data_IF_535751219385
#
_entry.id   IF_535751219385
#
_cell.length_a   1.000
_cell.length_b   1.000
_cell.length_c   1.000
_cell.angle_alpha   90.00
_cell.angle_beta   90.00
_cell.angle_gamma   90.00
#
_symmetry.space_group_name_H-M   'P 1'
#
loop_
_entity.id
_entity.type
_entity.pdbx_description
1 polymer ?
#
# COMPACT_ATOMS: atom_id res chain seq x y z
N UNK A 1 6.00 -7.42 -17.97
CA UNK A 1 5.69 -6.48 -18.42
C UNK A 1 5.01 -5.55 -16.63
N UNK A 2 5.39 -4.46 -16.52
CA UNK A 2 4.55 -3.90 -15.39
C UNK A 2 3.20 -3.60 -15.59
N UNK A 3 2.39 -3.97 -14.65
CA UNK A 3 0.89 -3.28 -14.77
C UNK A 3 0.86 -1.65 -14.48
N UNK A 4 0.67 -0.94 -15.05
CA UNK A 4 0.47 0.27 -14.76
C UNK A 4 -0.95 1.19 -14.88
N UNK A 5 -0.73 2.35 -15.06
CA UNK A 5 -1.77 3.19 -14.73
C UNK A 5 -2.81 3.48 -16.34
N UNK A 6 -4.16 3.01 -15.77
CA UNK A 6 -4.53 3.15 -16.75
C UNK A 6 -5.51 1.71 -16.89
N UNK A 7 -4.61 0.36 -15.94
CA UNK A 7 -5.10 -0.98 -16.29
C UNK A 7 -5.91 -1.34 -14.39
N UNK A 8 -6.85 -2.33 -14.37
CA UNK A 8 -7.30 -2.70 -13.44
C UNK A 8 -6.88 -3.32 -12.53
N UNK A 9 -6.12 -3.21 -11.41
CA UNK A 9 -5.81 -3.96 -10.18
C UNK A 9 -6.17 -4.89 -10.18
N UNK A 10 -5.17 -6.00 -9.89
CA UNK A 10 -5.53 -7.64 -9.90
C UNK A 10 -6.21 -7.47 -8.56
N UNK A 11 -7.65 -8.68 -8.88
CA UNK A 11 -8.63 -9.10 -8.07
C UNK A 11 -7.73 -10.16 -7.40
N UNK A 12 -7.45 -10.46 -6.47
CA UNK A 12 -7.07 -11.47 -5.46
C UNK A 12 -7.11 -11.49 -4.04
N UNK A 13 -7.41 -13.02 -3.46
CA UNK A 13 -7.45 -12.88 -2.40
C UNK A 13 -6.11 -13.64 -1.66
N UNK A 14 -6.07 -12.56 -0.31
CA UNK A 14 -5.03 -12.78 0.23
C UNK A 14 -5.12 -12.83 1.98
N UNK A 15 -4.38 -13.79 2.36
CA UNK A 15 -4.51 -13.78 3.87
C UNK A 15 -3.73 -12.94 4.70
N UNK A 16 -4.35 -11.69 5.41
CA UNK A 16 -3.62 -10.69 6.23
C UNK A 16 -4.02 -10.88 7.90
N UNK A 17 -3.50 -9.48 8.37
CA UNK A 17 -3.60 -9.15 9.95
C UNK A 17 -4.13 -8.32 9.55
N UNK A 18 -5.76 -8.15 10.21
CA UNK A 18 -6.49 -7.61 10.79
C UNK A 18 -7.07 -6.59 11.98
N UNK A 19 -7.31 -5.43 12.32
CA UNK A 19 -7.61 -5.41 13.39
C UNK A 19 -6.70 -4.24 14.33
N UNK A 20 -6.65 -4.12 15.24
CA UNK A 20 -6.05 -3.06 16.27
C UNK A 20 -5.40 -3.78 17.61
N UNK A 21 -4.16 -3.23 18.15
CA UNK A 21 -3.58 -4.40 19.26
C UNK A 21 -4.86 -4.28 20.53
N UNK A 22 -5.21 -4.95 21.40
CA UNK A 22 -4.55 -6.60 21.14
C UNK A 22 -5.39 -7.11 20.03
N UNK A 23 -6.90 -6.69 19.89
CA UNK A 23 -7.78 -8.19 18.37
C UNK A 23 -7.36 -7.88 17.90
N UNK A 24 -6.10 -8.50 17.67
CA UNK A 24 -5.75 -8.59 15.68
C UNK A 24 -5.65 -9.66 15.22
N UNK A 25 -6.37 -10.08 14.20
CA UNK A 25 -6.70 -11.66 13.67
C UNK A 25 -6.50 -11.76 12.21
N UNK A 26 -6.22 -13.12 12.05
CA UNK A 26 -6.13 -13.28 10.69
C UNK A 26 -7.51 -13.30 9.66
N UNK A 27 -7.64 -12.70 8.72
CA UNK A 27 -8.67 -13.10 7.76
C UNK A 27 -8.22 -12.79 6.50
N UNK A 28 -9.05 -13.32 5.26
CA UNK A 28 -9.30 -13.27 3.76
C UNK A 28 -9.75 -11.92 3.70
N UNK A 29 -8.66 -11.41 2.68
CA UNK A 29 -8.98 -10.14 2.43
C UNK A 29 -9.17 -10.38 1.06
N UNK A 30 -9.51 -9.36 0.07
CA UNK A 30 -10.14 -9.23 -1.52
C UNK A 30 -9.15 -8.00 -1.65
N UNK A 31 -8.41 -7.72 -2.92
CA UNK A 31 -7.55 -6.72 -2.97
C UNK A 31 -8.74 -5.76 -3.97
N UNK A 32 -10.15 -6.17 -4.50
CA UNK A 32 -10.88 -5.26 -4.46
C UNK A 32 -12.16 -4.85 -3.78
N UNK A 33 -11.81 -5.41 -2.42
CA UNK A 33 -13.10 -5.40 -1.15
C UNK A 33 -13.14 -3.70 -1.31
N UNK A 34 -14.71 -3.50 -0.69
CA UNK A 34 -14.75 -1.93 -0.86
C UNK A 34 -14.69 -1.37 -2.18
N UNK A 35 -15.21 -2.03 -2.95
CA UNK A 35 -14.94 -1.15 -4.57
C UNK A 35 -15.59 0.60 -4.71
N UNK A 36 -16.00 0.80 -3.67
CA UNK A 36 -16.85 2.35 -3.38
C UNK A 36 -15.51 3.56 -3.13
N UNK A 37 -14.14 2.74 -2.29
CA UNK A 37 -12.96 4.01 -1.75
C UNK A 37 -11.84 3.71 -2.30
N UNK A 38 -11.18 4.75 -2.47
CA UNK A 38 -9.80 4.77 -3.05
C UNK A 38 -8.84 3.67 -2.42
N UNK A 39 -8.06 3.29 -2.84
CA UNK A 39 -6.90 2.70 -2.40
C UNK A 39 -5.54 3.12 -1.89
N UNK A 40 -4.96 2.43 -1.76
CA UNK A 40 -3.32 2.96 -1.31
C UNK A 40 -2.52 1.30 -1.48
N UNK A 41 -2.05 0.99 -2.09
CA UNK A 41 -1.70 -0.81 -1.83
C UNK A 41 -0.02 -0.08 -1.87
N UNK A 42 0.45 -0.53 -1.05
CA UNK A 42 2.08 -0.34 -1.17
C UNK A 42 2.59 -2.24 -0.57
N UNK A 43 3.51 -2.39 -1.68
CA UNK A 43 4.56 -3.67 -1.31
C UNK A 43 5.77 -3.23 -0.33
N UNK A 44 6.33 -4.08 0.11
CA UNK A 44 7.81 -4.07 1.15
C UNK A 44 7.82 -5.35 0.82
N UNK A 45 9.68 -5.71 0.94
CA UNK A 45 10.49 -6.67 0.31
C UNK A 45 9.91 -7.75 1.65
N UNK A 46 10.20 -7.45 3.27
CA UNK A 46 10.57 -7.92 4.10
C UNK A 46 10.30 -7.61 5.54
N UNK A 47 8.93 -8.81 6.47
CA UNK A 47 9.14 -7.98 7.77
C UNK A 47 10.69 -8.11 8.58
N UNK A 48 10.65 -7.91 9.70
CA UNK A 48 11.62 -7.88 10.67
C UNK A 48 13.04 -7.41 9.69
N UNK A 49 12.95 -6.01 9.48
CA UNK A 49 13.85 -5.71 8.81
C UNK A 49 14.37 -4.03 8.90
N UNK A 50 14.87 -3.29 8.81
CA UNK A 50 14.77 -1.96 8.89
C UNK A 50 14.56 -1.10 8.61
N UNK A 51 13.84 -0.94 6.97
CA UNK A 51 13.21 0.48 6.44
C UNK A 51 11.86 0.17 6.54
N UNK A 52 11.29 -1.29 6.10
CA UNK A 52 10.18 -1.73 5.83
C UNK A 52 9.13 -1.05 7.73
N UNK A 53 9.71 -1.34 8.53
CA UNK A 53 8.71 -0.51 9.99
C UNK A 53 8.70 0.70 9.89
N UNK A 54 9.67 1.44 9.27
CA UNK A 54 9.09 3.28 9.06
C UNK A 54 8.71 3.43 8.18
N UNK A 55 8.37 2.53 6.87
CA UNK A 55 7.68 2.60 6.16
C UNK A 55 6.02 2.43 6.29
N UNK A 56 5.86 1.38 6.97
CA UNK A 56 4.26 0.62 7.59
C UNK A 56 4.03 1.90 8.55
N UNK A 57 4.97 2.14 9.84
CA UNK A 57 4.50 3.00 10.71
C UNK A 57 3.89 4.55 9.72
N UNK A 58 4.68 5.20 8.78
CA UNK A 58 4.19 6.49 7.80
C UNK A 58 3.08 6.03 7.19
N UNK A 59 3.19 5.21 6.75
CA UNK A 59 1.41 4.67 6.30
C UNK A 59 0.51 5.13 7.23
N UNK A 60 0.41 4.44 8.75
CA UNK A 60 -0.69 4.30 9.26
C UNK A 60 -1.06 5.76 9.18
N UNK A 61 -0.66 7.54 8.82
CA UNK A 61 -0.87 8.81 9.19
C UNK A 61 -1.94 8.16 7.76
N UNK A 62 -1.73 8.28 7.01
CA UNK A 62 -2.73 7.56 5.91
C UNK A 62 -4.29 6.88 6.04
N UNK A 63 -4.00 6.06 6.68
CA UNK A 63 -5.24 5.35 7.58
C UNK A 63 -5.21 6.10 8.02
N UNK A 64 -5.24 7.13 9.32
CA UNK A 64 -6.12 8.11 10.17
C UNK A 64 -6.69 8.99 9.51
N UNK A 65 -5.63 10.09 8.43
CA UNK A 65 -6.33 11.06 7.65
C UNK A 65 -7.52 11.23 6.61
N UNK A 66 -6.73 10.22 6.24
CA UNK A 66 -7.49 9.74 4.47
C UNK A 66 -8.54 8.99 4.45
N UNK A 67 -9.82 9.38 4.16
CA UNK A 67 -10.91 8.51 3.59
C UNK A 67 -10.37 7.67 2.62
N UNK A 68 -9.66 6.59 2.73
CA UNK A 68 -9.08 5.78 2.07
C UNK A 68 -8.94 4.45 2.21
N UNK A 69 -9.00 3.08 1.49
CA UNK A 69 -8.33 1.88 2.07
C UNK A 69 -6.98 1.63 1.86
N UNK A 70 -6.16 1.52 2.91
CA UNK A 70 -4.39 0.76 2.97
C UNK A 70 -4.39 -0.40 3.30
N UNK A 71 -3.47 -1.28 2.16
CA UNK A 71 -2.99 -2.05 2.18
C UNK A 71 -1.35 -2.33 2.29
N UNK A 72 -0.67 -3.00 3.29
CA UNK A 72 0.77 -3.21 3.10
C UNK A 72 1.17 -4.72 2.47
N UNK A 73 1.55 -5.15 1.48
CA UNK A 73 1.86 -6.66 1.16
C UNK A 73 3.62 -6.92 1.29
N UNK A 74 3.34 -7.97 1.45
CA UNK A 74 5.01 -8.61 1.58
C UNK A 74 4.74 -10.23 1.28
N UNK A 75 6.13 -10.78 0.98
CA UNK A 75 5.65 -12.37 0.44
C UNK A 75 5.73 -13.05 1.70
N UNK A 76 6.16 -12.61 2.62
CA UNK A 76 6.06 -13.10 4.20
C UNK A 76 4.43 -13.63 4.71
N UNK A 77 4.71 -14.81 5.38
CA UNK A 77 3.06 -15.49 6.12
C UNK A 77 2.35 -14.31 6.73
N UNK A 78 1.21 -14.70 6.99
CA UNK A 78 0.23 -14.03 7.87
C UNK A 78 0.51 -14.29 9.44
N UNK A 79 1.13 -14.89 9.93
CA UNK A 79 1.66 -15.56 11.27
C UNK A 79 3.01 -14.57 11.54
N UNK A 80 3.85 -14.49 10.37
CA UNK A 80 5.26 -13.56 10.38
C UNK A 80 4.58 -12.34 11.03
N UNK A 81 3.44 -11.75 9.86
CA UNK A 81 2.93 -10.31 9.94
C UNK A 81 2.34 -10.05 11.52
N UNK A 82 1.51 -11.37 11.75
CA UNK A 82 1.14 -10.89 13.36
C UNK A 82 1.72 -10.90 14.69
N UNK A 83 3.08 -11.57 14.59
CA UNK A 83 4.13 -11.89 15.21
C UNK A 83 4.33 -10.34 15.08
N UNK A 84 4.99 -9.58 14.19
CA UNK A 84 5.68 -8.49 13.99
C UNK A 84 4.64 -7.12 14.09
N UNK A 85 3.74 -7.03 14.09
CA UNK A 85 2.85 -6.41 14.44
C UNK A 85 2.49 -6.05 15.93
N UNK A 86 2.68 -7.36 16.20
CA UNK A 86 2.34 -7.38 18.22
C UNK A 86 4.05 -7.15 18.44
N UNK A 87 5.35 -7.61 18.14
CA UNK A 87 6.18 -7.46 18.58
C UNK A 87 7.26 -5.70 18.86
N UNK A 88 6.68 -5.25 17.51
CA UNK A 88 7.47 -4.40 17.08
C UNK A 88 7.13 -3.03 17.58
N UNK A 89 7.59 -1.85 18.21
CA UNK A 89 7.21 -0.72 18.85
C UNK A 89 6.46 0.53 18.03
N UNK A 90 6.78 0.01 16.79
CA UNK A 90 6.70 1.32 15.49
C UNK A 90 5.22 0.77 15.28
N UNK A 91 4.86 -0.16 14.94
CA UNK A 91 3.92 -1.07 14.69
C UNK A 91 2.66 -1.48 15.41
N UNK A 92 2.73 -1.61 16.86
CA UNK A 92 1.40 -1.96 17.75
C UNK A 92 0.44 -1.19 17.75
N UNK A 93 0.49 -0.09 17.20
CA UNK A 93 -0.48 1.16 16.44
C UNK A 93 -0.95 1.21 15.12
N UNK A 94 -0.53 0.27 14.27
CA UNK A 94 -0.87 0.17 12.90
C UNK A 94 -2.71 -0.71 12.87
N UNK A 95 -3.16 0.23 12.14
CA UNK A 95 -4.83 -0.14 11.92
C UNK A 95 -5.13 -0.74 10.40
N UNK A 96 -4.16 -0.52 9.54
CA UNK A 96 -4.59 -1.08 8.44
C UNK A 96 -4.27 -2.46 8.34
N UNK A 97 -4.23 -3.53 7.13
CA UNK A 97 -4.53 -4.78 6.95
C UNK A 97 -2.85 -4.92 6.63
N UNK A 98 -2.00 -5.65 6.82
CA UNK A 98 -0.74 -6.23 6.26
C UNK A 98 -1.49 -7.53 5.43
N UNK A 99 -0.77 -7.89 4.74
CA UNK A 99 -1.65 -9.03 3.70
C UNK A 99 -0.87 -9.89 3.38
N UNK A 100 -0.50 -11.62 3.14
CA UNK A 100 0.78 -12.46 2.78
C UNK A 100 0.59 -12.41 1.83
N UNK A 101 1.52 -11.77 0.63
CA UNK A 101 1.67 -12.41 -0.96
C UNK A 101 2.48 -14.06 -0.88
N UNK A 102 2.44 -14.85 -0.05
CA UNK A 102 3.18 -15.86 -0.07
C UNK A 102 3.06 -16.29 -1.14
N UNK A 103 4.74 -16.34 -2.10
CA UNK A 103 5.30 -17.06 -3.36
C UNK A 103 5.23 -15.75 -3.86
N UNK A 104 5.13 -14.72 -4.13
CA UNK A 104 5.16 -13.56 -4.78
C UNK A 104 4.21 -13.05 -5.83
N UNK A 105 3.04 -14.08 -5.80
CA UNK A 105 2.17 -14.59 -6.96
C UNK A 105 1.45 -12.95 -7.57
N UNK A 106 1.17 -12.13 -6.54
CA UNK A 106 0.58 -10.98 -6.95
C UNK A 106 1.94 -9.57 -7.56
N UNK A 107 2.76 -9.74 -6.69
CA UNK A 107 4.09 -9.14 -6.77
C UNK A 107 4.55 -9.54 -8.66
N UNK A 108 4.47 -10.50 -8.50
CA UNK A 108 4.55 -11.58 -10.04
C UNK A 108 3.71 -10.77 -11.26
N UNK A 109 2.65 -10.85 -10.77
CA UNK A 109 1.66 -10.53 -11.89
C UNK A 109 2.01 -9.09 -11.78
N UNK A 110 2.06 -8.52 -11.16
CA UNK A 110 2.45 -6.82 -10.89
C UNK A 110 3.80 -6.44 -12.04
N UNK A 111 4.32 -7.62 -12.15
CA UNK A 111 6.19 -7.14 -12.34
C UNK A 111 6.89 -6.49 -11.70
N UNK A 112 6.63 -6.55 -10.10
CA UNK A 112 7.67 -5.80 -9.70
C UNK A 112 8.01 -6.41 -8.54
N UNK A 113 8.60 -7.83 -8.82
CA UNK A 113 9.49 -8.82 -8.13
C UNK A 113 10.59 -8.38 -8.55
N UNK A 114 11.90 -8.36 -7.61
CA UNK A 114 13.38 -8.29 -7.75
C UNK A 114 14.19 -8.84 -7.43
N UNK A 115 15.10 -9.27 -8.69
CA UNK A 115 16.06 -10.58 -8.66
C UNK A 115 16.35 -11.64 -7.23
N UNK A 116 16.17 -10.56 -6.44
CA UNK A 116 16.53 -11.10 -4.86
C UNK A 116 14.77 -11.81 -3.89
N UNK A 117 14.31 -12.50 -5.40
CA UNK A 117 12.77 -12.89 -5.16
C UNK A 117 12.09 -12.14 -4.36
N UNK A 118 11.78 -10.66 -3.94
CA UNK A 118 10.81 -9.97 -2.85
C UNK A 118 10.73 -8.68 -4.38
N UNK A 119 9.61 -8.02 -3.82
CA UNK A 119 8.75 -7.26 -4.53
C UNK A 119 9.48 -5.92 -4.11
N UNK A 120 9.49 -4.97 -5.00
CA UNK A 120 10.05 -3.79 -4.97
C UNK A 120 9.57 -2.80 -3.76
N UNK A 121 10.06 -1.70 -3.74
CA UNK A 121 8.82 -0.56 -2.80
C UNK A 121 7.94 -0.08 -3.83
N UNK A 122 7.13 -0.61 -4.33
CA UNK A 122 6.46 -0.04 -5.17
C UNK A 122 4.86 0.13 -4.46
N UNK A 123 4.25 1.25 -4.71
CA UNK A 123 2.95 2.15 -4.12
C UNK A 123 2.44 2.15 -5.32
N UNK A 124 0.78 2.07 -5.01
CA UNK A 124 -0.31 1.81 -6.07
C UNK A 124 -1.08 2.20 -5.62
N UNK A 125 -2.05 3.54 -5.87
CA UNK A 125 -3.19 4.26 -6.15
C UNK A 125 -4.02 4.23 -6.81
N UNK A 126 -5.35 3.45 -6.36
CA UNK A 126 -6.30 2.89 -6.87
C UNK A 126 -7.61 3.59 -6.62
N UNK A 127 -8.03 3.77 -7.79
CA UNK A 127 -9.38 4.40 -7.92
C UNK A 127 -10.90 3.82 -7.23
N UNK A 128 -11.59 4.28 -7.03
CA UNK A 128 -13.11 3.18 -6.71
C UNK A 128 -13.54 2.37 -8.03
N UNK A 129 -13.29 2.30 -9.03
CA UNK A 129 -13.67 1.69 -9.80
C UNK A 129 -12.44 0.59 -10.20
N UNK A 130 -11.70 0.73 -9.38
CA UNK A 130 -10.41 -0.43 -9.25
C UNK A 130 -9.26 -0.06 -10.25
N UNK A 131 -9.04 0.72 -11.06
CA UNK A 131 -8.53 1.59 -12.13
C UNK A 131 -7.20 2.02 -11.51
N UNK A 132 -5.75 1.33 -11.91
CA UNK A 132 -4.64 2.23 -11.26
C UNK A 132 -4.71 3.65 -11.98
N UNK A 133 -4.47 4.27 -10.87
CA UNK A 133 -4.12 6.03 -11.01
C UNK A 133 -3.17 6.73 -11.14
N UNK A 134 -2.15 5.55 -10.35
CA UNK A 134 -0.74 6.00 -9.77
C UNK A 134 0.08 4.72 -9.28
N UNK A 135 1.24 4.64 -10.30
CA UNK A 135 2.53 4.05 -9.45
C UNK A 135 3.77 4.48 -9.50
N UNK A 136 4.06 4.19 -8.36
CA UNK A 136 6.00 4.62 -7.91
C UNK A 136 6.35 3.31 -7.64
N UNK A 137 7.48 3.57 -7.77
CA UNK A 137 8.77 1.97 -7.22
C UNK A 137 9.55 2.86 -6.99
N UNK A 138 10.64 2.18 -6.09
CA UNK A 138 11.70 2.48 -5.38
C UNK A 138 12.55 1.26 -5.26
N UNK A 139 13.93 1.21 -5.12
CA UNK A 139 14.97 0.36 -5.00
C UNK A 139 14.84 -0.44 -3.67
N UNK A 140 15.01 -0.84 -3.47
CA UNK A 140 14.92 -2.22 -2.17
C UNK A 140 15.40 -1.37 -0.87
N UNK A 141 17.05 -0.67 -1.40
CA UNK A 141 17.67 0.52 -0.13
C UNK A 141 16.91 1.71 -0.17
N UNK A 142 15.57 2.33 -0.42
CA UNK A 142 15.34 3.35 -0.47
C UNK A 142 14.15 3.57 -0.50
N UNK A 143 13.83 3.95 1.02
CA UNK A 143 12.51 4.19 1.53
C UNK A 143 11.32 5.11 1.13
N UNK A 144 10.37 5.44 1.05
CA UNK A 144 9.26 5.69 0.57
C UNK A 144 8.79 7.70 1.00
N UNK A 145 8.23 8.42 0.39
CA UNK A 145 7.73 9.96 1.13
C UNK A 145 6.35 9.48 0.86
N UNK A 146 5.92 9.45 2.21
CA UNK A 146 4.06 9.03 2.46
C UNK A 146 3.18 10.41 2.19
N UNK A 147 4.15 11.43 2.64
CA UNK A 147 3.49 12.82 2.20
C UNK A 147 3.01 12.90 0.75
N UNK A 148 4.19 12.99 0.29
CA UNK A 148 3.62 12.85 -1.48
C UNK A 148 2.79 12.19 -2.25
N UNK A 149 3.06 10.50 -1.54
CA UNK A 149 1.90 9.54 -2.01
C UNK A 149 0.15 10.34 -1.65
N UNK A 150 0.58 11.17 -0.35
CA UNK A 150 -0.75 11.61 0.22
C UNK A 150 -1.15 12.97 -0.72
N UNK A 151 -0.32 13.83 -1.24
CA UNK A 151 -0.61 15.03 -2.02
C UNK A 151 -0.95 14.28 -3.50
N UNK A 152 -0.27 13.32 -3.97
CA UNK A 152 -1.01 12.90 -4.88
C UNK A 152 -2.09 12.15 -5.11
N UNK A 153 -2.74 11.17 -3.90
CA UNK A 153 -4.21 10.94 -4.04
C UNK A 153 -4.97 12.36 -3.89
N UNK A 154 -4.76 13.28 -3.21
CA UNK A 154 -5.62 14.77 -3.21
C UNK A 154 -5.94 15.20 -4.27
N UNK A 155 -4.72 15.02 -5.39
CA UNK A 155 -4.43 15.66 -6.98
C UNK A 155 -5.49 14.70 -7.64
N UNK A 156 -5.43 13.24 -7.62
CA UNK A 156 -6.44 12.41 -8.28
C UNK A 156 -7.71 12.70 -7.69
N UNK A 157 -7.79 12.92 -6.26
CA UNK A 157 -9.26 13.20 -6.15
C UNK A 157 -9.96 14.35 -6.50
N UNK A 158 -9.01 15.22 -6.51
CA UNK A 158 -9.68 16.90 -6.77
C UNK A 158 -9.82 16.79 -8.44
N UNK A 159 -9.98 15.79 -9.45
CA UNK A 159 -10.61 15.75 -10.74
C UNK A 159 -10.38 16.72 -11.30
N UNK A 160 -9.95 17.95 -11.15
CA UNK A 160 -9.20 19.06 -12.34
C UNK A 160 -7.50 19.15 -12.88
N UNK A 161 -7.58 19.82 -13.71
CA UNK A 161 -6.29 20.03 -14.41
C UNK A 161 -5.30 20.64 -12.79
N UNK A 162 -4.71 19.66 -12.02
CA UNK A 162 -3.27 20.08 -11.24
C UNK A 162 -2.40 20.25 -11.65
N UNK A 163 -1.16 21.54 -11.56
CA UNK A 163 -0.31 21.84 -11.59
C UNK A 163 0.62 20.74 -11.15
N UNK A 164 1.92 21.22 -11.43
CA UNK A 164 3.33 20.75 -10.86
C UNK A 164 3.35 21.22 -8.88
N UNK A 165 3.82 20.30 -8.65
CA UNK A 165 3.55 20.74 -7.02
C UNK A 165 2.05 21.29 -6.37
N UNK A 166 1.34 20.92 -6.93
CA UNK A 166 -0.28 20.99 -6.70
C UNK A 166 -0.38 20.47 -5.52
N UNK A 167 -0.88 20.89 -4.15
CA UNK A 167 -1.81 20.87 -3.10
C UNK A 167 -2.74 21.47 -3.08
N UNK A 168 -3.82 20.23 -2.00
CA UNK A 168 -5.22 20.63 -1.85
C UNK A 168 -5.19 22.19 -1.69
N UNK A 169 -6.10 23.07 -1.93
CA UNK A 169 -6.73 23.80 -1.93
C UNK A 169 -6.14 25.11 -2.92
N UNK A 170 -5.06 24.56 -3.65
CA UNK A 170 -4.38 25.45 -5.07
C UNK A 170 -5.45 25.73 -5.78
N UNK A 171 -5.54 26.44 -6.86
CA UNK A 171 -6.64 26.37 -7.94
C UNK A 171 -5.89 25.48 -9.38
N UNK A 172 -6.75 25.21 -9.68
CA UNK A 172 -6.28 24.26 -10.95
C UNK A 172 -5.68 25.41 -12.29
N UNK A 173 -4.90 24.55 -12.88
CA UNK A 173 -4.65 25.05 -14.42
C UNK A 173 -5.18 25.63 -15.61
N UNK A 174 -6.07 24.95 -15.65
CA UNK A 174 -7.24 25.24 -16.71
C UNK A 174 -8.87 24.82 -16.07
#
# INVERSE_FOLDING_TARGET
MMIGIGEDFPHTALQGVVGINPDKVIAEIYTDDAHSDWKIIFFYPKDFTFICPTEIAAFEKVAEQEDCIVYGISPDNEYCHLEWLESNPLLVDVSFPLLADSGNMLAEQLGIVSDENVPYRATYIVDPEGIIQHVSVNALDTGRNVDEIIRTLHALRAGGLTGCSWTAGDEFVA
#
